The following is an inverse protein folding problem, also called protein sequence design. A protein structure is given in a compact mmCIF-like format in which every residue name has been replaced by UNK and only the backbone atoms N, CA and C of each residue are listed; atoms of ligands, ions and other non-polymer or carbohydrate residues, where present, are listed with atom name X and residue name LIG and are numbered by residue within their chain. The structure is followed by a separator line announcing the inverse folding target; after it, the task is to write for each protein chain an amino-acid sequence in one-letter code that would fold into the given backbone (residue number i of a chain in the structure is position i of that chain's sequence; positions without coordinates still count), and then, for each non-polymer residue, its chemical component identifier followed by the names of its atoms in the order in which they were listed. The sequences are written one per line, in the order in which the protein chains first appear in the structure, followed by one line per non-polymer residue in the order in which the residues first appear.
data_IF_040024763262
#
_entry.id   IF_040024763262
#
_cell.length_a   1.000
_cell.length_b   1.000
_cell.length_c   1.000
_cell.angle_alpha   90.00
_cell.angle_beta   90.00
_cell.angle_gamma   90.00
#
_symmetry.space_group_name_H-M   'P 1'
#
loop_
_entity.id
_entity.type
_entity.pdbx_description
1 polymer ?
#
# COMPACT_ATOMS: atom_id res chain seq x y z
N UNK A 1 -9.29 36.86 38.73
CA UNK A 1 -9.97 35.67 38.18
C UNK A 1 -8.60 35.43 37.35
N UNK A 2 -8.06 33.91 37.75
CA UNK A 2 -7.41 33.46 36.96
C UNK A 2 -7.38 32.78 35.69
N UNK A 3 -7.54 33.94 34.49
CA UNK A 3 -7.77 33.26 33.12
C UNK A 3 -6.77 31.74 32.75
N UNK A 4 -5.60 32.07 33.31
CA UNK A 4 -5.04 30.80 32.57
C UNK A 4 -5.13 29.18 32.91
N UNK A 5 -6.28 29.58 34.03
CA UNK A 5 -7.02 27.98 34.60
C UNK A 5 -7.98 27.72 33.25
N UNK A 6 -8.87 28.35 33.45
CA UNK A 6 -9.97 28.08 32.09
C UNK A 6 -9.20 27.86 30.36
N UNK A 7 -8.38 28.90 30.35
CA UNK A 7 -7.33 28.52 29.08
C UNK A 7 -6.80 27.21 29.02
N UNK A 8 -6.19 26.52 30.01
CA UNK A 8 -5.37 25.53 30.04
C UNK A 8 -6.66 24.32 30.16
N UNK A 9 -8.05 24.35 30.68
CA UNK A 9 -8.85 23.57 30.72
C UNK A 9 -9.96 23.60 29.58
N UNK A 10 -9.45 24.60 28.78
CA UNK A 10 -10.14 24.71 27.24
C UNK A 10 -9.19 23.77 26.34
N UNK A 11 -8.25 24.20 26.34
CA UNK A 11 -6.78 23.66 25.63
C UNK A 11 -6.98 22.17 25.75
N UNK A 12 -6.74 21.56 27.14
CA UNK A 12 -7.21 20.35 27.59
C UNK A 12 -8.17 19.06 26.62
N UNK A 13 -9.94 20.12 27.41
CA UNK A 13 -10.81 19.60 26.50
C UNK A 13 -10.75 19.30 24.91
N UNK A 14 -10.72 19.98 24.66
CA UNK A 14 -9.95 20.42 22.68
C UNK A 14 -9.45 19.37 22.30
N UNK A 15 -7.79 18.86 22.91
CA UNK A 15 -7.53 17.99 22.31
C UNK A 15 -7.64 16.98 23.35
N UNK A 16 -8.40 16.50 24.00
CA UNK A 16 -9.14 15.25 24.48
C UNK A 16 -10.30 15.36 23.65
N UNK A 17 -11.26 15.77 23.05
CA UNK A 17 -12.51 15.98 22.31
C UNK A 17 -11.71 15.49 20.76
N UNK A 18 -10.37 16.16 20.06
CA UNK A 18 -9.93 16.02 19.21
C UNK A 18 -9.71 14.27 19.23
N UNK A 19 -8.52 14.07 20.03
CA UNK A 19 -7.89 12.50 20.04
C UNK A 19 -8.95 11.21 20.11
N UNK A 20 -10.07 11.36 20.43
CA UNK A 20 -11.43 10.57 20.47
C UNK A 20 -11.60 10.81 19.20
N UNK A 21 -11.96 11.74 18.68
CA UNK A 21 -12.98 12.25 16.93
C UNK A 21 -11.91 11.87 16.24
N UNK A 22 -11.06 11.60 16.27
CA UNK A 22 -9.91 10.89 15.30
C UNK A 22 -9.61 9.64 15.39
N UNK A 23 -9.52 9.28 16.82
CA UNK A 23 -9.65 7.61 16.54
C UNK A 23 -11.22 7.24 16.54
N UNK A 24 -12.04 7.44 16.66
CA UNK A 24 -13.59 7.39 16.33
C UNK A 24 -13.53 6.90 14.71
N UNK A 25 -13.15 8.37 13.83
CA UNK A 25 -12.63 8.62 12.37
C UNK A 25 -12.04 7.54 11.78
N UNK A 26 -10.90 7.15 12.36
CA UNK A 26 -10.09 6.02 11.81
C UNK A 26 -11.02 4.77 12.05
N UNK A 27 -11.63 4.14 13.32
CA UNK A 27 -12.40 2.76 13.10
C UNK A 27 -12.99 2.63 12.10
N UNK A 28 -14.03 3.98 12.12
CA UNK A 28 -15.41 4.03 11.43
C UNK A 28 -14.61 3.98 9.70
N UNK A 29 -13.47 4.43 9.48
CA UNK A 29 -13.03 4.47 7.50
C UNK A 29 -12.68 3.32 7.96
N UNK A 30 -11.55 2.36 8.40
CA UNK A 30 -11.28 1.11 8.34
C UNK A 30 -12.45 0.15 8.39
N UNK A 31 -13.45 0.18 9.22
CA UNK A 31 -14.86 -0.80 8.96
C UNK A 31 -15.45 -0.52 7.51
N UNK A 32 -15.82 0.52 6.95
CA UNK A 32 -16.01 0.85 5.88
C UNK A 32 -15.32 0.07 4.87
N UNK A 33 -13.68 0.42 4.89
CA UNK A 33 -13.12 -0.05 3.60
C UNK A 33 -13.26 -1.78 3.43
N UNK A 34 -13.01 -2.45 5.13
CA UNK A 34 -13.34 -3.57 5.37
C UNK A 34 -14.05 -4.61 4.70
N UNK A 35 -15.81 -3.97 5.08
CA UNK A 35 -16.90 -4.25 4.10
C UNK A 35 -17.19 -4.13 2.87
N UNK A 36 -16.61 -3.12 2.26
CA UNK A 36 -15.87 -3.00 1.14
C UNK A 36 -15.04 -3.75 0.21
N UNK A 37 -13.73 -4.18 1.21
CA UNK A 37 -13.49 -5.24 0.67
C UNK A 37 -13.47 -6.91 0.47
N UNK A 38 -14.77 -6.86 1.65
CA UNK A 38 -15.15 -8.13 1.69
C UNK A 38 -15.92 -8.92 0.23
N UNK A 39 -16.29 -8.20 -0.47
CA UNK A 39 -16.52 -8.66 -1.86
C UNK A 39 -15.58 -8.97 -2.67
N UNK A 40 -14.31 -8.53 -2.62
CA UNK A 40 -13.14 -8.82 -3.86
C UNK A 40 -12.19 -10.03 -2.68
N UNK A 41 -12.14 -10.33 -1.79
CA UNK A 41 -11.12 -10.67 -0.82
C UNK A 41 -11.46 -12.66 -1.18
N UNK A 42 -12.30 -12.90 -1.64
CA UNK A 42 -12.54 -14.63 -2.15
C UNK A 42 -11.74 -14.21 -3.39
N UNK A 43 -11.46 -13.61 -4.08
CA UNK A 43 -10.42 -13.45 -5.34
C UNK A 43 -8.85 -13.88 -5.32
N UNK A 44 -8.84 -13.19 -3.97
CA UNK A 44 -7.08 -13.44 -3.59
C UNK A 44 -7.43 -15.07 -2.68
N UNK A 45 -8.15 -15.07 -1.71
CA UNK A 45 -8.08 -16.22 -0.58
C UNK A 45 -9.53 -16.59 -0.08
N UNK A 46 -10.04 -18.09 0.07
CA UNK A 46 -11.22 -17.94 0.90
C UNK A 46 -11.08 -18.23 2.22
N UNK A 47 -9.86 -18.26 2.52
CA UNK A 47 -9.44 -18.29 4.31
C UNK A 47 -8.68 -16.57 4.21
N UNK A 48 -9.11 -15.79 5.06
CA UNK A 48 -8.44 -14.49 5.54
C UNK A 48 -8.54 -14.31 6.84
N UNK A 49 -7.29 -14.00 7.42
CA UNK A 49 -7.20 -13.77 9.09
C UNK A 49 -7.21 -12.23 8.66
N UNK A 50 -7.75 -11.67 10.20
CA UNK A 50 -7.57 -9.68 10.61
C UNK A 50 -7.50 -10.15 11.51
N UNK A 51 -6.31 -9.06 11.34
CA UNK A 51 -5.71 -8.47 13.09
C UNK A 51 -5.37 -7.21 12.92
N UNK A 52 -6.17 -6.19 13.95
CA UNK A 52 -5.96 -4.93 13.90
C UNK A 52 -4.77 -5.00 15.16
N UNK A 53 -3.92 -4.21 14.51
CA UNK A 53 -2.62 -3.54 14.87
C UNK A 53 -2.79 -2.23 15.39
N UNK A 54 -3.37 -1.83 16.65
CA UNK A 54 -3.39 -0.62 17.14
C UNK A 54 -4.78 0.17 16.19
N UNK A 55 -4.43 1.23 16.36
CA UNK A 55 -5.41 2.44 16.11
C UNK A 55 -5.79 2.58 14.12
N UNK A 56 -4.81 1.91 13.97
CA UNK A 56 -3.81 3.02 12.43
C UNK A 56 -3.70 1.65 11.69
N UNK A 57 -3.22 0.83 11.86
CA UNK A 57 -2.82 -0.54 11.34
C UNK A 57 -3.37 -1.54 11.25
N UNK A 58 -4.53 -2.37 10.19
CA UNK A 58 -4.97 -3.17 9.85
C UNK A 58 -4.11 -4.04 8.93
N UNK A 59 -4.05 -5.58 9.50
CA UNK A 59 -3.40 -6.55 8.99
C UNK A 59 -4.63 -7.33 8.38
N UNK A 60 -4.02 -8.30 7.11
CA UNK A 60 -5.25 -9.38 6.77
C UNK A 60 -3.99 -10.23 6.34
N UNK A 61 -4.27 -11.62 6.62
CA UNK A 61 -3.18 -12.40 6.09
C UNK A 61 -4.18 -13.67 5.68
N UNK A 62 -3.20 -14.25 4.24
CA UNK A 62 -3.97 -15.16 3.85
C UNK A 62 -3.27 -15.97 3.12
N UNK A 63 -2.66 -17.29 3.94
CA UNK A 63 -1.86 -17.96 3.69
C UNK A 63 -1.96 -19.25 2.85
N UNK A 64 -3.35 -19.47 2.02
CA UNK A 64 -4.05 -20.56 1.29
C UNK A 64 -4.22 -19.82 -0.08
N UNK A 65 -3.36 -18.85 -0.22
CA UNK A 65 -3.97 -18.09 -1.22
C UNK A 65 -4.62 -18.86 -2.94
N UNK A 66 -5.59 -18.23 -3.54
CA UNK A 66 -5.84 -18.59 -5.11
C UNK A 66 -4.81 -18.15 -5.90
N UNK A 67 -3.69 -18.85 -7.15
CA UNK A 67 -3.18 -18.99 -7.98
C UNK A 67 -3.74 -17.46 -8.75
N UNK A 68 -2.67 -16.79 -8.64
CA UNK A 68 -0.82 -17.01 -9.09
C UNK A 68 0.00 -17.35 -7.51
N UNK A 69 -1.26 -16.41 -6.59
CA UNK A 69 -0.45 -16.09 -5.25
C UNK A 69 -0.24 -17.57 -4.54
N UNK A 70 0.95 -17.97 -3.74
CA UNK A 70 1.11 -18.33 -2.69
C UNK A 70 0.20 -17.99 -1.37
N UNK A 71 0.46 -16.79 -0.61
CA UNK A 71 0.49 -16.11 0.24
C UNK A 71 0.06 -14.77 -0.33
N UNK A 72 -0.63 -14.18 0.62
CA UNK A 72 -0.83 -12.34 -0.07
C UNK A 72 -1.37 -11.65 2.07
N UNK A 73 -0.37 -10.91 1.89
CA UNK A 73 -0.30 -9.99 3.47
C UNK A 73 -0.82 -8.66 2.62
N UNK A 74 -2.55 -8.34 3.73
CA UNK A 74 -2.61 -7.18 2.73
C UNK A 74 -2.47 -5.99 4.34
N UNK A 75 -1.93 -5.10 4.40
CA UNK A 75 -1.62 -3.90 5.42
C UNK A 75 -2.44 -2.77 4.73
N UNK A 76 -3.72 -2.55 5.96
CA UNK A 76 -3.88 -1.16 5.56
C UNK A 76 -3.78 -0.57 6.77
N UNK A 77 -2.50 0.50 6.57
CA UNK A 77 -2.19 1.75 7.20
C UNK A 77 -3.13 3.35 7.13
N UNK A 78 -3.52 3.51 7.80
CA UNK A 78 -4.32 4.81 8.16
C UNK A 78 -3.58 6.37 8.66
N UNK A 79 -3.62 7.23 8.39
CA UNK A 79 -3.43 8.35 9.01
C UNK A 79 -3.58 8.57 10.22
N UNK A 80 -2.50 8.60 11.15
CA UNK A 80 -2.90 8.49 12.33
C UNK A 80 -2.88 10.48 12.33
N UNK A 81 -4.78 10.33 12.92
CA UNK A 81 -5.65 11.64 13.32
C UNK A 81 -5.80 11.78 14.63
N UNK A 82 -5.02 10.96 15.50
CA UNK A 82 -5.38 11.18 17.28
C UNK A 82 -4.61 12.48 17.28
N UNK A 83 -3.64 12.81 16.99
CA UNK A 83 -2.89 14.09 17.19
C UNK A 83 -3.13 15.19 16.11
N UNK A 84 -3.84 16.21 16.25
CA UNK A 84 -3.81 16.86 15.36
C UNK A 84 -2.83 17.92 14.74
N UNK A 85 -1.95 18.26 15.09
CA UNK A 85 -0.84 19.00 14.97
C UNK A 85 0.14 18.09 14.06
N UNK A 86 0.46 17.01 14.61
CA UNK A 86 1.04 15.67 13.90
C UNK A 86 0.20 15.13 12.52
N UNK A 87 -0.78 14.98 12.69
CA UNK A 87 -1.44 14.81 11.41
C UNK A 87 -1.43 15.64 10.12
N UNK A 88 -1.34 17.19 10.52
CA UNK A 88 -1.53 18.46 9.74
C UNK A 88 -0.24 18.15 8.86
N UNK A 89 0.57 17.86 10.17
CA UNK A 89 2.19 18.31 9.40
C UNK A 89 2.47 17.12 8.99
N UNK A 90 1.89 15.27 9.22
CA UNK A 90 2.02 13.91 8.36
C UNK A 90 1.73 14.42 7.11
N UNK A 91 0.29 15.36 6.67
CA UNK A 91 -0.48 15.56 5.40
C UNK A 91 0.15 16.00 4.53
N UNK A 92 1.23 17.41 5.20
CA UNK A 92 1.85 18.37 4.12
C UNK A 92 3.14 17.62 3.74
N UNK A 93 3.62 16.51 4.56
CA UNK A 93 4.52 15.52 3.87
C UNK A 93 4.19 14.72 3.06
N UNK A 94 3.05 14.16 2.69
CA UNK A 94 2.42 13.80 1.84
C UNK A 94 2.17 12.30 2.41
N UNK A 95 2.26 12.16 3.64
CA UNK A 95 1.63 11.08 4.27
C UNK A 95 -0.11 10.68 4.39
N UNK A 96 -0.19 9.83 3.46
CA UNK A 96 -1.86 9.78 2.89
C UNK A 96 -2.27 7.95 3.51
N UNK A 97 -3.56 7.63 3.55
CA UNK A 97 -3.59 6.37 4.12
C UNK A 97 -3.58 5.61 2.84
N UNK A 98 -2.82 4.19 2.89
CA UNK A 98 -2.06 3.70 2.25
C UNK A 98 -2.28 1.67 2.57
N UNK A 99 -2.44 1.12 1.20
CA UNK A 99 -2.78 0.06 1.12
C UNK A 99 -1.46 -1.01 0.75
N UNK A 100 -0.83 -1.23 1.35
CA UNK A 100 0.69 -2.51 1.26
C UNK A 100 -0.34 -3.87 0.97
N UNK A 101 0.24 -4.30 -0.33
CA UNK A 101 -0.03 -5.87 -0.52
C UNK A 101 1.19 -6.16 -1.03
N UNK A 102 1.36 -7.57 -0.07
CA UNK A 102 2.22 -8.20 -0.35
C UNK A 102 2.15 -9.78 -0.28
N UNK A 103 3.07 -9.85 -1.83
CA UNK A 103 2.37 -11.22 -1.97
C UNK A 103 3.79 -12.41 -2.51
N UNK A 104 3.49 -13.47 -2.44
CA UNK A 104 4.45 -14.34 -2.26
C UNK A 104 3.84 -15.10 -3.68
N UNK A 105 4.78 -15.21 -4.81
CA UNK A 105 4.11 -15.97 -6.01
C UNK A 105 4.14 -16.97 -5.85
N UNK A 106 3.59 -18.48 -6.39
CA UNK A 106 3.74 -19.33 -6.78
C UNK A 106 4.90 -20.05 -7.58
N UNK A 107 4.74 -19.11 -8.65
CA UNK A 107 6.59 -18.65 -9.46
C UNK A 107 7.49 -17.87 -9.22
N UNK A 108 8.49 -18.00 -8.59
CA UNK A 108 9.21 -16.49 -8.63
C UNK A 108 9.57 -15.76 -10.44
N UNK A 109 9.14 -14.49 -9.71
CA UNK A 109 9.75 -14.18 -11.27
C UNK A 109 10.89 -13.97 -11.86
N UNK A 110 11.05 -14.08 -13.54
CA UNK A 110 12.59 -14.16 -13.82
C UNK A 110 13.17 -12.79 -13.92
N UNK A 111 12.36 -11.57 -13.43
CA UNK A 111 13.39 -10.55 -13.73
C UNK A 111 13.22 -9.63 -12.09
N UNK A 112 14.07 -8.56 -11.79
CA UNK A 112 13.95 -8.14 -10.71
C UNK A 112 13.42 -6.59 -11.17
N UNK A 113 12.65 -5.61 -10.38
CA UNK A 113 12.46 -4.36 -10.58
C UNK A 113 11.68 -3.58 -9.46
N UNK A 114 12.26 -2.58 -8.75
CA UNK A 114 11.57 -1.93 -8.14
C UNK A 114 11.82 -0.29 -8.55
N UNK A 115 10.22 0.10 -8.28
CA UNK A 115 9.86 1.53 -8.72
C UNK A 115 9.30 2.24 -7.56
N UNK A 116 9.52 3.46 -7.45
CA UNK A 116 9.42 4.33 -6.47
C UNK A 116 9.12 5.82 -6.78
N UNK A 117 8.06 6.26 -6.23
CA UNK A 117 7.60 7.21 -6.34
C UNK A 117 8.18 8.72 -5.05
N UNK A 118 9.27 9.38 -5.90
CA UNK A 118 9.82 10.43 -4.95
C UNK A 118 9.00 11.34 -4.21
N UNK A 119 7.70 11.67 -4.84
CA UNK A 119 6.65 12.33 -4.10
C UNK A 119 6.27 11.74 -2.93
N UNK A 120 6.17 10.91 -2.62
CA UNK A 120 5.52 9.59 -1.52
C UNK A 120 6.32 9.69 -0.46
N UNK A 121 5.54 9.83 1.05
CA UNK A 121 7.03 9.27 2.13
C UNK A 121 7.48 7.81 1.77
N UNK A 122 6.91 7.01 1.57
CA UNK A 122 7.26 5.66 1.22
C UNK A 122 8.61 5.39 -0.08
N UNK A 123 7.98 5.69 -1.10
CA UNK A 123 8.70 5.96 -2.28
C UNK A 123 10.23 6.70 -1.83
N UNK A 124 10.34 7.77 -1.22
CA UNK A 124 11.63 8.30 -0.39
C UNK A 124 12.68 7.78 0.51
N UNK A 125 11.94 7.01 1.31
CA UNK A 125 12.34 6.39 2.22
C UNK A 125 13.36 4.86 1.35
N UNK A 126 12.74 4.56 0.09
CA UNK A 126 13.53 3.30 -0.50
C UNK A 126 14.13 3.53 -1.39
N UNK A 127 14.67 4.96 -2.07
CA UNK A 127 14.95 5.86 -3.15
C UNK A 127 15.99 6.16 -1.74
N UNK A 128 16.16 6.06 -1.05
CA UNK A 128 17.23 6.34 -0.01
C UNK A 128 18.26 5.38 0.32
N UNK A 129 17.43 3.96 0.19
CA UNK A 129 18.04 2.65 0.42
C UNK A 129 18.56 1.62 -0.17
N UNK A 130 17.99 2.28 -1.61
CA UNK A 130 18.52 1.35 -2.88
C UNK A 130 19.96 1.69 -3.07
N UNK A 131 20.79 0.54 -3.23
CA UNK A 131 21.88 0.83 -3.47
C UNK A 131 22.19 0.23 -5.18
N UNK A 132 22.30 1.83 -5.94
CA UNK A 132 21.89 2.17 -6.92
C UNK A 132 23.15 1.66 -7.91
N UNK A 133 24.09 1.18 -7.27
CA UNK A 133 25.31 0.80 -8.01
C UNK A 133 25.90 -0.78 -8.46
N UNK A 134 24.31 -1.75 -8.26
CA UNK A 134 24.33 -2.92 -8.31
C UNK A 134 23.00 -3.13 -9.31
N UNK A 135 22.27 -2.31 -9.85
CA UNK A 135 21.45 -1.79 -10.64
C UNK A 135 20.73 -1.14 -11.83
N UNK A 136 20.44 -1.40 -12.75
CA UNK A 136 20.16 -0.40 -13.80
C UNK A 136 18.82 0.47 -13.14
N UNK A 137 19.13 1.93 -13.74
CA UNK A 137 17.97 2.83 -13.31
C UNK A 137 17.62 3.41 -14.23
N UNK A 138 16.14 4.09 -14.31
CA UNK A 138 15.63 4.91 -15.30
C UNK A 138 14.30 6.09 -14.64
N UNK A 139 14.28 6.62 -14.90
CA UNK A 139 12.67 7.52 -14.72
C UNK A 139 11.64 6.75 -15.72
N UNK A 140 10.49 6.29 -14.73
CA UNK A 140 9.75 6.01 -15.58
C UNK A 140 8.28 6.41 -14.70
N UNK A 141 7.15 7.33 -15.59
CA UNK A 141 6.42 7.11 -15.20
C UNK A 141 6.16 8.60 -13.75
N UNK A 142 7.09 9.12 -13.60
CA UNK A 142 7.68 10.06 -12.78
C UNK A 142 7.99 9.90 -11.69
N UNK A 143 8.54 8.36 -11.33
CA UNK A 143 9.46 7.75 -10.40
C UNK A 143 10.69 7.35 -11.18
N UNK A 144 11.34 6.55 -9.98
CA UNK A 144 12.56 6.03 -10.66
C UNK A 144 12.30 4.67 -10.80
N UNK A 145 12.91 3.93 -11.47
CA UNK A 145 12.66 2.46 -11.74
C UNK A 145 14.34 1.98 -11.56
N UNK A 146 14.71 1.30 -10.57
CA UNK A 146 15.90 0.38 -10.39
C UNK A 146 15.32 -1.33 -11.23
N UNK A 147 16.29 -2.05 -11.95
CA UNK A 147 16.01 -3.05 -12.08
C UNK A 147 16.78 -3.66 -12.49
N UNK A 148 16.04 -5.04 -12.11
CA UNK A 148 17.48 -6.25 -13.88
C UNK A 148 16.51 -7.26 -14.20
N UNK A 149 17.44 -7.65 -15.68
CA UNK A 149 16.44 -8.00 -16.09
C UNK A 149 15.74 -7.35 -17.76
N UNK A 150 15.64 -7.90 -18.71
CA UNK A 150 15.43 -6.60 -19.99
C UNK A 150 14.12 -6.53 -20.18
N UNK A 151 13.16 -7.26 -19.37
CA UNK A 151 11.83 -7.43 -19.63
C UNK A 151 11.23 -6.35 -18.13
N UNK A 152 11.87 -5.90 -17.11
CA UNK A 152 11.38 -5.50 -16.00
C UNK A 152 10.61 -3.90 -16.68
N UNK A 153 11.55 -3.31 -17.44
CA UNK A 153 11.32 -1.77 -17.35
C UNK A 153 9.44 -1.62 -17.87
N UNK A 154 9.37 -2.40 -19.03
CA UNK A 154 8.03 -2.85 -20.13
C UNK A 154 6.98 -3.24 -19.17
N UNK A 155 7.63 -4.54 -17.84
CA UNK A 155 6.03 -5.28 -17.40
C UNK A 155 5.92 -4.19 -16.35
N UNK A 156 6.60 -3.51 -15.46
CA UNK A 156 6.83 -2.58 -14.45
C UNK A 156 5.84 -1.44 -15.16
N UNK A 157 6.24 -0.77 -16.25
CA UNK A 157 5.23 0.18 -16.73
C UNK A 157 4.13 0.09 -16.97
N UNK A 158 3.31 -1.92 -17.52
CA UNK A 158 2.36 -1.91 -18.14
C UNK A 158 1.58 -2.40 -16.44
N UNK A 159 1.89 -2.55 -15.44
CA UNK A 159 1.94 -2.62 -14.26
C UNK A 159 1.39 -1.46 -13.35
N UNK A 160 2.41 -0.46 -13.74
CA UNK A 160 1.67 1.01 -13.03
C UNK A 160 0.39 1.35 -14.03
N UNK A 161 0.44 1.08 -15.37
CA UNK A 161 -0.75 1.62 -16.00
C UNK A 161 -1.91 1.34 -15.26
N UNK A 162 -2.01 0.17 -15.42
CA UNK A 162 -3.30 -0.90 -14.47
C UNK A 162 -3.38 -0.23 -13.35
N UNK A 163 -2.63 -0.17 -12.33
CA UNK A 163 -2.86 0.04 -11.09
C UNK A 163 -3.23 1.87 -10.72
N UNK A 164 -2.72 2.58 -11.85
CA UNK A 164 -3.05 3.97 -12.04
C UNK A 164 -4.50 4.29 -12.19
N UNK A 165 -5.22 3.27 -13.10
CA UNK A 165 -6.95 2.85 -13.43
C UNK A 165 -7.60 3.48 -11.87
N UNK A 166 -7.23 2.46 -10.99
CA UNK A 166 -8.29 2.34 -9.49
C UNK A 166 -7.69 3.06 -8.68
N UNK A 167 -6.12 3.27 -8.53
CA UNK A 167 -5.51 3.72 -7.19
C UNK A 167 -5.58 5.75 -7.49
N UNK A 168 -5.96 6.00 -6.43
CA UNK A 168 -5.56 7.72 -6.56
C UNK A 168 -3.86 8.08 -6.64
N UNK A 169 -2.79 7.12 -6.33
CA UNK A 169 -1.44 7.23 -6.39
C UNK A 169 -0.90 5.80 -6.12
N UNK A 170 0.48 5.38 -6.72
CA UNK A 170 1.04 4.58 -6.35
C UNK A 170 2.59 4.84 -6.10
N UNK A 171 2.64 4.49 -4.72
CA UNK A 171 3.71 4.75 -3.95
C UNK A 171 4.90 3.56 -4.01
N UNK A 172 5.08 2.84 -4.31
CA UNK A 172 5.73 1.79 -4.46
C UNK A 172 5.20 0.18 -5.09
N UNK A 173 6.29 -0.24 -6.04
CA UNK A 173 5.85 -1.26 -6.36
C UNK A 173 7.00 -2.13 -6.92
N UNK A 174 7.62 -3.27 -6.10
CA UNK A 174 8.76 -3.98 -5.77
C UNK A 174 8.66 -5.27 -6.37
N UNK A 175 8.96 -5.66 -7.04
CA UNK A 175 9.03 -7.12 -7.53
C UNK A 175 10.84 -7.71 -7.31
N UNK A 176 10.88 -8.51 -6.68
CA UNK A 176 12.18 -9.56 -5.85
C UNK A 176 11.95 -10.77 -6.37
N UNK A 177 13.16 -11.62 -6.35
CA UNK A 177 13.09 -13.08 -7.24
C UNK A 177 13.44 -13.62 -5.31
N UNK A 178 14.77 -13.24 -4.84
CA UNK A 178 14.83 -13.71 -3.43
C UNK A 178 14.45 -13.46 -2.03
N UNK A 179 13.77 -12.52 -2.25
CA UNK A 179 12.74 -11.97 -1.09
C UNK A 179 11.56 -13.07 -0.43
N UNK A 180 11.19 -13.07 0.62
CA UNK A 180 9.94 -13.96 1.47
C UNK A 180 8.63 -13.65 0.16
N UNK A 181 8.79 -12.15 -0.01
CA UNK A 181 7.67 -11.89 -0.65
C UNK A 181 7.90 -11.06 -2.12
N UNK A 182 7.30 -12.28 -2.97
CA UNK A 182 8.06 -11.72 -4.29
C UNK A 182 7.17 -10.36 -5.12
N UNK A 183 6.49 -9.79 -5.17
CA UNK A 183 5.45 -8.77 -5.05
C UNK A 183 5.06 -8.20 -3.80
N UNK A 184 5.50 -6.24 -3.80
CA UNK A 184 4.95 -5.94 -2.98
C UNK A 184 4.12 -4.62 -3.94
N UNK A 185 3.08 -4.00 -3.44
CA UNK A 185 2.44 -3.28 -4.00
C UNK A 185 2.27 -1.78 -2.79
N UNK A 186 2.36 -0.53 -2.88
CA UNK A 186 1.93 0.39 -1.89
C UNK A 186 0.89 1.91 -2.93
N UNK A 187 -0.12 1.53 -2.70
CA UNK A 187 -1.05 2.37 -3.32
C UNK A 187 -1.58 3.39 -2.16
N UNK A 188 -2.61 4.50 -2.88
CA UNK A 188 -3.61 4.69 -1.84
C UNK A 188 -5.06 4.02 -1.77
N UNK A 189 -5.69 4.19 -1.09
CA UNK A 189 -7.28 3.65 -1.09
C UNK A 189 -7.97 3.91 -1.78
N UNK A 190 -8.41 2.76 -2.76
CA UNK A 190 -8.99 3.53 -3.60
C UNK A 190 -10.46 4.33 -3.61
N UNK A 191 -10.72 5.63 -3.93
CA UNK A 191 -11.26 6.87 -3.37
C UNK A 191 -12.41 6.81 -3.52
N UNK A 192 -13.45 6.74 -2.47
CA UNK A 192 -14.77 6.91 -2.10
C UNK A 192 -15.64 5.27 -2.79
N UNK A 193 -14.80 4.30 -2.35
CA UNK A 193 -15.86 3.12 -3.09
C UNK A 193 -16.26 2.98 -4.12
N UNK A 194 -16.19 3.97 -5.40
CA UNK A 194 -16.80 4.12 -6.53
C UNK A 194 -16.51 3.06 -7.78
N UNK A 195 -15.56 2.64 -7.04
CA UNK A 195 -14.91 1.00 -7.83
C UNK A 195 -15.57 -0.24 -6.53
N UNK A 196 -15.74 -1.01 -7.68
CA UNK A 196 -15.97 -2.04 -7.02
C UNK A 196 -15.09 -2.95 -6.42
N UNK A 197 -14.99 -3.58 -5.25
CA UNK A 197 -13.62 -4.06 -4.33
C UNK A 197 -13.05 -4.92 -5.56
N UNK A 198 -14.68 -5.61 -6.13
CA UNK A 198 -13.72 -7.03 -6.93
C UNK A 198 -12.72 -6.14 -7.94
N UNK A 199 -13.24 -5.60 -8.40
CA UNK A 199 -12.71 -4.88 -9.95
C UNK A 199 -10.60 -4.43 -9.33
N UNK A 200 -10.75 -3.79 -8.02
CA UNK A 200 -9.39 -3.38 -7.38
C UNK A 200 -8.69 -4.50 -7.26
N UNK A 201 -9.37 -6.08 -6.88
CA UNK A 201 -8.95 -7.17 -6.47
C UNK A 201 -8.10 -7.77 -7.62
N UNK A 202 -9.35 -7.78 -8.82
CA UNK A 202 -8.79 -8.54 -10.14
C UNK A 202 -7.72 -7.53 -10.66
N UNK A 203 -7.58 -6.26 -10.60
CA UNK A 203 -6.27 -5.94 -11.34
C UNK A 203 -4.81 -6.12 -10.04
N UNK A 204 -4.83 -6.21 -8.64
CA UNK A 204 -3.76 -7.14 -8.22
C UNK A 204 -3.73 -8.80 -8.88
N UNK A 205 -4.33 -9.16 -9.00
CA UNK A 205 -4.13 -10.49 -9.48
C UNK A 205 -3.68 -10.50 -11.07
N UNK A 206 -4.14 -9.17 -11.88
CA UNK A 206 -3.62 -8.98 -12.80
C UNK A 206 -2.25 -9.05 -13.29
N UNK A 207 -2.00 -7.96 -12.25
CA UNK A 207 -0.72 -7.42 -12.08
C UNK A 207 0.17 -8.67 -11.46
N UNK A 208 0.12 -9.35 -10.61
CA UNK A 208 0.66 -10.82 -9.83
C UNK A 208 1.39 -11.79 -11.30
N UNK A 209 -0.16 -11.93 -11.95
CA UNK A 209 -0.47 -13.18 -13.33
C UNK A 209 0.76 -12.75 -14.41
N UNK A 210 1.06 -11.06 -14.64
CA UNK A 210 1.52 -10.63 -15.75
C UNK A 210 2.99 -10.48 -15.12
N UNK A 211 3.17 -10.39 -13.74
CA UNK A 211 4.70 -10.85 -12.95
C UNK A 211 5.26 -12.49 -13.26
N UNK A 212 4.01 -13.15 -12.92
CA UNK A 212 4.71 -14.69 -12.93
C UNK A 212 3.90 -14.99 -14.44
N UNK A 213 3.85 -14.70 -15.07
CA UNK A 213 3.74 -15.04 -16.66
C UNK A 213 5.39 -14.73 -17.13
N UNK A 214 6.12 -13.50 -16.79
CA UNK A 214 7.73 -13.27 -17.59
C UNK A 214 8.56 -14.45 -17.09
N UNK A 215 8.28 -14.91 -16.06
CA UNK A 215 8.91 -16.25 -15.67
C UNK A 215 9.09 -17.78 -16.49
N UNK A 216 8.20 -17.78 -17.81
CA UNK A 216 7.98 -18.42 -18.82
C UNK A 216 8.03 -18.35 -20.10
N UNK A 217 8.92 -17.57 -20.46
CA UNK A 217 9.90 -16.87 -21.61
C UNK A 217 11.31 -17.96 -21.51
N UNK A 218 11.34 -18.57 -21.62
CA UNK A 218 12.43 -19.51 -21.90
C UNK A 218 13.87 -18.53 -22.94
N UNK A 219 14.84 -18.06 -22.22
CA UNK A 219 16.26 -17.39 -22.44
C UNK A 219 16.48 -18.79 -23.80
#
# INVERSE_FOLDING_TARGET
MDLGVPILMTGAILIIGWFFLGMQWNVHKGQRLLRWMREGLPLLSERTTLEWVGTSLVRLRMREAKTPFREVELLLVFEPRDVPFLWLFSRWRGRRDLMIVRARLRQPPAFEGEWANPAMWTGREILQRIVWGEWENMDLAGGRLAYRGAMAPRVIEECLGDLSRSYPYIARLSVRRAEPHHLQIHVGFPRDQKIPAREVFQQIRRVAERVSRSSAVPS
#
